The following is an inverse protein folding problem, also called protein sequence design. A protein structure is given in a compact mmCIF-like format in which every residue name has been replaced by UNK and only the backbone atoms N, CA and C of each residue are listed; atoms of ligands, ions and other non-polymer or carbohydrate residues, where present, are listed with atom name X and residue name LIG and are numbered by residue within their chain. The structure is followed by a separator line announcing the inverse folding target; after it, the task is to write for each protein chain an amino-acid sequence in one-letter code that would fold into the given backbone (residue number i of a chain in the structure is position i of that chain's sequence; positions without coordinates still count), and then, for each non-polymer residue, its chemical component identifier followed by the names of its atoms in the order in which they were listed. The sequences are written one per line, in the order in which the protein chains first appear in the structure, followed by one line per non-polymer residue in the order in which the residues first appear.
data_IF_963331085411
#
_entry.id   IF_963331085411
#
_cell.length_a   1.000
_cell.length_b   1.000
_cell.length_c   1.000
_cell.angle_alpha   90.00
_cell.angle_beta   90.00
_cell.angle_gamma   90.00
#
_symmetry.space_group_name_H-M   'P 1'
#
loop_
_entity.id
_entity.type
_entity.pdbx_description
1 polymer ?
#
# COMPACT_ATOMS: atom_id res chain seq x y z
N UNK A 1 16.25 -16.42 4.26
CA UNK A 1 16.86 -16.19 3.87
C UNK A 1 17.20 -14.63 5.02
N UNK A 2 17.50 -13.69 5.22
CA UNK A 2 17.28 -12.51 5.91
C UNK A 2 15.81 -12.18 5.08
N UNK A 3 14.59 -13.01 5.94
CA UNK A 3 13.48 -12.59 5.22
C UNK A 3 12.84 -11.37 5.66
N UNK A 4 13.78 -10.42 5.99
CA UNK A 4 13.17 -8.47 6.18
C UNK A 4 12.41 -8.44 5.44
N UNK A 5 11.09 -8.52 5.08
CA UNK A 5 9.40 -8.12 4.17
C UNK A 5 10.01 -6.62 4.61
N UNK A 6 10.50 -6.19 3.21
CA UNK A 6 10.35 -3.94 3.40
C UNK A 6 8.90 -3.58 3.71
N UNK A 7 7.90 -4.36 3.17
CA UNK A 7 6.40 -4.18 3.64
C UNK A 7 6.17 -4.12 4.50
N UNK A 8 6.70 -4.78 5.79
CA UNK A 8 6.08 -4.66 7.16
C UNK A 8 6.85 -3.70 7.79
N UNK A 9 7.78 -2.67 7.75
CA UNK A 9 7.82 -1.19 7.76
C UNK A 9 6.52 -0.33 7.25
N UNK A 10 6.24 0.39 8.57
CA UNK A 10 4.51 0.99 7.94
C UNK A 10 5.30 2.46 7.48
N UNK A 11 6.58 2.01 7.45
CA UNK A 11 6.99 3.70 6.80
C UNK A 11 7.65 3.91 5.64
N UNK A 12 7.88 2.27 5.05
CA UNK A 12 7.68 1.87 3.57
C UNK A 12 6.72 2.39 3.21
N UNK A 13 5.35 1.20 3.61
CA UNK A 13 4.45 1.54 2.97
C UNK A 13 3.70 2.67 2.77
N UNK A 14 3.88 3.23 3.57
CA UNK A 14 3.41 4.91 3.55
C UNK A 14 3.80 5.85 2.46
N UNK A 15 5.16 6.13 2.36
CA UNK A 15 6.06 6.12 1.52
C UNK A 15 5.79 5.45 0.27
N UNK A 16 5.14 4.67 -0.10
CA UNK A 16 4.49 4.05 -1.74
C UNK A 16 3.22 4.67 -1.92
N UNK A 17 2.13 4.49 -0.79
CA UNK A 17 1.02 5.39 -0.79
C UNK A 17 1.28 6.90 -0.63
N UNK A 18 2.13 7.53 -0.60
CA UNK A 18 2.14 9.00 -0.43
C UNK A 18 3.11 9.57 -2.10
N UNK A 19 3.64 8.52 -2.42
CA UNK A 19 4.55 8.79 -3.75
C UNK A 19 3.74 8.91 -4.75
N UNK A 20 2.47 7.73 -5.07
CA UNK A 20 1.53 7.88 -6.05
C UNK A 20 0.81 9.07 -6.17
N UNK A 21 0.04 9.03 -4.65
CA UNK A 21 -0.90 10.20 -4.06
C UNK A 21 -0.14 11.62 -4.52
N UNK A 22 1.44 11.85 -4.22
CA UNK A 22 1.52 13.21 -4.63
C UNK A 22 2.16 13.44 -5.93
N UNK A 23 2.37 12.28 -6.70
CA UNK A 23 2.27 12.82 -8.43
C UNK A 23 0.64 12.91 -9.10
N UNK A 24 0.02 12.04 -8.62
CA UNK A 24 -1.60 12.36 -9.10
C UNK A 24 -2.52 13.76 -8.41
N UNK A 25 -1.77 14.64 -7.34
CA UNK A 25 -1.76 16.05 -6.60
C UNK A 25 -1.49 16.61 -7.53
N UNK A 26 -0.22 16.38 -7.84
CA UNK A 26 0.55 17.30 -9.19
C UNK A 26 0.03 17.04 -10.52
N UNK A 27 -0.77 16.24 -10.64
CA UNK A 27 -1.30 16.33 -11.89
C UNK A 27 -2.37 17.06 -12.00
N UNK A 28 -3.20 17.17 -10.80
CA UNK A 28 -4.33 17.47 -10.86
C UNK A 28 -3.95 19.03 -10.80
N UNK A 29 -3.61 19.54 -9.92
CA UNK A 29 -2.96 21.30 -9.51
C UNK A 29 -2.39 21.53 -10.87
N UNK A 30 -1.42 21.16 -11.07
CA UNK A 30 -0.62 21.41 -12.25
C UNK A 30 -1.65 21.70 -13.98
N UNK A 31 -2.15 20.48 -14.03
CA UNK A 31 -3.06 20.56 -15.21
C UNK A 31 -4.39 20.72 -15.56
N UNK A 32 -5.18 19.83 -14.27
CA UNK A 32 -6.57 19.99 -14.69
C UNK A 32 -7.57 21.58 -13.53
N UNK A 33 -8.86 21.22 -14.66
CA UNK A 33 -9.35 22.39 -13.99
C UNK A 33 -10.66 21.85 -13.79
N UNK A 34 -11.46 23.24 -12.98
CA UNK A 34 -13.16 22.61 -12.82
C UNK A 34 -13.29 21.66 -11.96
N UNK A 35 -14.30 20.52 -12.31
CA UNK A 35 -14.64 19.20 -10.98
C UNK A 35 -14.10 18.45 -11.23
N UNK A 36 -13.23 18.17 -12.27
CA UNK A 36 -12.40 17.40 -12.83
C UNK A 36 -10.96 17.10 -11.67
N UNK A 37 -10.24 18.39 -11.46
CA UNK A 37 -9.34 18.43 -10.41
C UNK A 37 -10.00 17.95 -9.18
N UNK A 38 -10.87 18.16 -8.96
CA UNK A 38 -10.96 18.05 -7.51
C UNK A 38 -11.51 16.49 -6.94
N UNK A 39 -12.36 15.48 -8.20
CA UNK A 39 -12.31 14.34 -8.29
C UNK A 39 -10.81 13.22 -8.50
N UNK A 40 -9.83 14.23 -8.78
CA UNK A 40 -8.55 13.63 -9.15
C UNK A 40 -7.64 13.89 -7.82
N UNK A 41 -7.81 14.71 -6.97
CA UNK A 41 -7.58 14.96 -6.34
C UNK A 41 -7.98 14.23 -4.98
N UNK A 42 -9.52 13.79 -5.13
CA UNK A 42 -10.10 12.67 -4.17
C UNK A 42 -9.68 11.57 -4.32
N UNK A 43 -9.47 10.92 -5.49
CA UNK A 43 -8.75 9.90 -5.94
C UNK A 43 -6.99 9.59 -5.40
N UNK A 44 -6.33 11.05 -5.62
CA UNK A 44 -5.26 10.97 -5.02
C UNK A 44 -5.28 10.66 -3.18
N UNK A 45 -5.76 11.49 -2.53
CA UNK A 45 -6.40 11.37 -1.03
C UNK A 45 -6.51 9.80 -0.76
N UNK A 46 -7.29 9.08 -1.37
CA UNK A 46 -7.57 7.56 -1.79
C UNK A 46 -6.35 6.62 -1.75
N UNK A 47 -5.71 6.65 -2.69
CA UNK A 47 -4.60 6.52 -2.78
C UNK A 47 -3.33 6.36 -1.36
N UNK A 48 -3.08 7.79 -0.99
CA UNK A 48 -2.70 7.83 -0.16
C UNK A 48 -2.92 6.70 1.55
N UNK A 49 -4.65 6.88 1.41
CA UNK A 49 -4.78 6.24 2.31
C UNK A 49 -5.20 4.30 1.65
N UNK A 50 -5.61 4.27 0.85
CA UNK A 50 -5.81 2.77 0.65
C UNK A 50 -4.75 1.79 0.15
N UNK A 51 -3.59 2.52 -0.44
CA UNK A 51 -2.55 1.58 -0.98
C UNK A 51 -1.76 1.30 0.36
N UNK A 52 -1.55 2.48 1.86
CA UNK A 52 -0.63 1.75 2.71
C UNK A 52 -1.32 0.61 3.81
N UNK A 53 -2.72 0.72 3.54
CA UNK A 53 -4.09 -0.27 3.72
C UNK A 53 -4.10 -1.26 3.40
N UNK A 54 -4.36 -1.93 2.01
CA UNK A 54 -3.95 -3.09 1.60
C UNK A 54 -2.32 -3.58 1.58
N UNK A 55 -1.56 -2.85 1.26
CA UNK A 55 0.29 -3.41 1.85
C UNK A 55 -0.05 -4.29 2.71
N UNK A 56 -0.27 -3.35 4.19
CA UNK A 56 -0.69 -4.08 5.52
C UNK A 56 -1.08 -5.55 5.73
N UNK A 57 -2.59 -5.00 4.99
CA UNK A 57 -3.39 -6.43 4.75
C UNK A 57 -2.32 -8.09 4.10
N UNK A 58 -2.17 -7.29 3.11
CA UNK A 58 -1.47 -8.62 2.77
C UNK A 58 0.21 -8.92 2.94
N UNK A 59 0.87 -8.39 3.77
CA UNK A 59 2.08 -8.79 4.64
C UNK A 59 1.35 -9.46 5.99
N UNK A 60 0.02 -9.02 6.43
CA UNK A 60 -0.81 -9.80 7.43
C UNK A 60 -1.04 -11.46 7.03
N UNK A 61 -1.60 -11.64 5.85
CA UNK A 61 -2.25 -12.74 5.33
C UNK A 61 -1.10 -14.12 4.42
N UNK A 62 0.29 -12.91 4.04
CA UNK A 62 1.13 -13.77 3.89
C UNK A 62 2.08 -14.53 5.36
N UNK A 63 2.37 -13.66 6.47
CA UNK A 63 2.48 -14.18 7.47
C UNK A 63 1.74 -15.55 8.21
N UNK A 64 -0.27 -15.19 7.84
CA UNK A 64 -0.65 -16.65 8.06
C UNK A 64 -0.66 -17.62 7.56
N UNK A 65 -0.57 -17.54 6.16
CA UNK A 65 -0.15 -18.82 5.56
C UNK A 65 1.07 -18.96 5.47
N UNK A 66 1.90 -18.71 6.06
CA UNK A 66 3.72 -19.13 6.29
C UNK A 66 3.35 -20.29 7.70
N UNK A 67 2.87 -19.42 8.58
CA UNK A 67 2.81 -19.94 9.66
C UNK A 67 1.35 -21.51 9.84
N UNK A 68 0.65 -21.16 8.63
CA UNK A 68 -0.16 -22.32 8.22
C UNK A 68 0.35 -23.58 8.14
N UNK A 69 1.18 -23.21 6.85
CA UNK A 69 2.30 -23.95 6.17
C UNK A 69 3.71 -25.24 7.20
N UNK A 70 4.13 -24.21 7.93
CA UNK A 70 5.02 -24.92 9.34
C UNK A 70 3.67 -25.31 10.35
N UNK A 71 3.08 -25.18 10.46
CA UNK A 71 2.08 -26.02 11.74
C UNK A 71 1.39 -27.67 11.50
N UNK A 72 1.03 -27.26 9.67
CA UNK A 72 0.42 -28.76 9.02
C UNK A 72 1.68 -29.39 8.43
N UNK A 73 3.00 -28.84 8.82
CA UNK A 73 4.30 -29.38 7.76
C UNK A 73 5.13 -30.42 8.03
N UNK A 74 4.08 -31.30 8.40
CA UNK A 74 4.64 -32.57 8.53
C UNK A 74 5.94 -32.67 9.47
N UNK A 75 4.65 -34.15 10.84
CA UNK A 75 5.34 -35.12 11.07
C UNK A 75 6.20 -36.13 10.47
N UNK A 76 7.43 -36.15 10.20
CA UNK A 76 8.49 -37.41 10.01
C UNK A 76 9.97 -37.09 11.05
#
# INVERSE_FOLDING_TARGET
MTDDNPLADARVRRLIGLSGAAVLAAVAILFLEGSLRWIVLGVAALDAIVTPYILKQAVENDDESEEEVDEYGFSR
#
